data_IF_092520644153
#
_entry.id   IF_092520644153
#
_cell.length_a   1.000
_cell.length_b   1.000
_cell.length_c   1.000
_cell.angle_alpha   90.00
_cell.angle_beta   90.00
_cell.angle_gamma   90.00
#
_symmetry.space_group_name_H-M   'P 1'
#
loop_
_entity.id
_entity.type
_entity.pdbx_description
1 polymer ?
#
# COMPACT_ATOMS: atom_id res chain seq x y z
N UNK A 1 65.20 23.53 5.48
CA UNK A 1 64.02 24.08 6.39
C UNK A 1 62.72 24.43 5.33
N UNK A 2 62.70 25.28 4.12
CA UNK A 2 61.26 25.05 3.71
C UNK A 2 60.64 23.84 2.92
N UNK A 3 61.42 23.17 2.87
CA UNK A 3 60.82 22.01 2.42
C UNK A 3 59.92 20.82 2.93
N UNK A 4 60.88 20.62 4.06
CA UNK A 4 60.11 19.98 5.57
C UNK A 4 58.99 20.84 5.84
N UNK A 5 58.69 22.06 5.82
CA UNK A 5 57.28 22.92 5.92
C UNK A 5 56.49 22.42 5.32
N UNK A 6 56.55 22.51 3.79
CA UNK A 6 55.86 22.22 3.16
C UNK A 6 55.07 20.68 3.13
N UNK A 7 55.84 19.45 3.47
CA UNK A 7 55.39 18.59 3.70
C UNK A 7 54.42 18.72 5.47
N UNK A 8 55.24 19.19 5.68
CA UNK A 8 54.35 19.39 7.37
C UNK A 8 52.63 19.96 7.05
N UNK A 9 52.72 21.02 6.11
CA UNK A 9 51.38 21.63 5.63
C UNK A 9 50.48 21.21 5.18
N UNK A 10 51.44 20.26 4.09
CA UNK A 10 50.22 18.99 3.00
C UNK A 10 50.01 17.70 3.89
N UNK A 11 50.42 17.70 4.91
CA UNK A 11 49.89 16.52 5.96
C UNK A 11 48.78 16.99 6.86
N UNK A 12 48.99 18.23 6.90
CA UNK A 12 47.76 18.97 7.49
C UNK A 12 46.71 19.05 7.28
N UNK A 13 46.96 19.08 5.45
CA UNK A 13 45.25 19.32 4.81
C UNK A 13 44.79 18.54 4.44
N UNK A 14 45.80 17.38 4.25
CA UNK A 14 44.87 15.81 3.67
C UNK A 14 44.31 15.10 5.02
N UNK A 15 44.77 15.22 6.16
CA UNK A 15 44.06 14.49 7.41
C UNK A 15 42.60 15.59 8.03
N UNK A 16 42.08 16.34 6.80
CA UNK A 16 40.99 17.09 7.38
C UNK A 16 39.48 16.83 6.84
N UNK A 17 39.55 16.23 6.12
CA UNK A 17 38.70 15.71 4.89
C UNK A 17 37.52 14.49 5.66
N UNK A 18 37.53 13.93 7.01
CA UNK A 18 36.95 12.50 7.14
C UNK A 18 35.69 12.80 8.25
N UNK A 19 35.18 14.07 8.10
CA UNK A 19 33.86 14.12 8.92
C UNK A 19 32.95 15.40 8.34
N UNK A 20 32.81 14.54 7.08
CA UNK A 20 31.59 15.27 6.50
C UNK A 20 30.34 14.04 6.10
N UNK A 21 30.44 13.01 6.47
CA UNK A 21 29.35 12.27 6.31
C UNK A 21 28.30 11.97 7.44
N UNK A 22 27.18 12.85 7.07
CA UNK A 22 25.67 12.82 7.91
C UNK A 22 25.21 11.18 8.04
N UNK A 23 25.04 11.03 9.16
CA UNK A 23 24.57 9.57 9.94
C UNK A 23 23.24 9.54 9.92
N UNK A 24 22.48 9.50 8.47
CA UNK A 24 21.39 9.56 8.97
C UNK A 24 20.29 8.48 9.66
N UNK A 25 20.27 9.16 11.50
CA UNK A 25 19.74 8.29 12.42
C UNK A 25 17.87 7.91 12.09
N UNK A 26 18.10 6.60 11.11
CA UNK A 26 16.72 6.06 11.17
C UNK A 26 15.91 5.49 12.60
N UNK A 27 14.84 6.10 12.56
CA UNK A 27 13.90 5.07 13.79
C UNK A 27 14.18 3.80 13.69
N UNK A 28 14.53 2.73 14.70
CA UNK A 28 14.85 1.29 14.43
C UNK A 28 12.98 1.06 14.15
N UNK A 29 11.96 1.43 15.00
CA UNK A 29 10.68 0.92 14.72
C UNK A 29 9.98 1.08 13.19
N UNK A 30 10.17 2.64 12.85
CA UNK A 30 9.78 2.84 11.17
C UNK A 30 10.97 1.77 10.42
N UNK A 31 11.98 1.73 10.50
CA UNK A 31 13.12 0.54 9.83
C UNK A 31 12.10 -0.78 9.43
N UNK A 32 11.80 -1.13 10.85
CA UNK A 32 11.09 -2.68 11.09
C UNK A 32 9.81 -2.41 9.86
N UNK A 33 8.98 -1.96 10.39
CA UNK A 33 7.57 -1.43 9.69
C UNK A 33 7.80 -1.34 8.10
N UNK A 34 8.56 -0.87 7.56
CA UNK A 34 9.02 -0.60 5.75
C UNK A 34 9.54 -1.81 5.51
N UNK A 35 10.75 -2.67 6.40
CA UNK A 35 11.08 -3.37 5.89
C UNK A 35 9.74 -4.93 5.62
N UNK A 36 8.81 -5.24 6.30
CA UNK A 36 7.49 -5.77 6.07
C UNK A 36 6.32 -5.29 4.69
N UNK A 37 7.10 -4.22 4.44
CA UNK A 37 6.65 -4.09 2.64
C UNK A 37 7.14 -4.78 1.58
N UNK A 38 6.79 -5.61 1.20
CA UNK A 38 6.68 -7.07 -0.06
C UNK A 38 6.32 -6.35 -1.23
N UNK A 39 7.24 -5.44 -2.20
CA UNK A 39 6.84 -5.50 -3.47
C UNK A 39 6.06 -6.66 -4.15
N UNK A 40 6.20 -7.63 -4.12
CA UNK A 40 5.86 -9.67 -4.55
C UNK A 40 4.65 -9.20 -3.81
N UNK A 41 4.24 -9.08 -3.19
CA UNK A 41 2.70 -8.61 -2.27
C UNK A 41 2.07 -7.92 -2.93
N UNK A 42 2.41 -6.88 -3.01
CA UNK A 42 1.61 -5.67 -3.91
C UNK A 42 1.74 -5.98 -5.07
N UNK A 43 2.15 -6.66 -6.36
CA UNK A 43 2.63 -6.60 -6.96
C UNK A 43 1.43 -8.04 -7.61
N UNK A 44 1.58 -9.05 -6.98
CA UNK A 44 0.36 -9.89 -6.43
C UNK A 44 -1.27 -9.46 -6.52
N UNK A 45 -1.30 -8.36 -6.20
CA UNK A 45 -2.96 -7.89 -5.69
C UNK A 45 -2.83 -7.22 -6.66
N UNK A 46 -1.84 -6.61 -7.49
CA UNK A 46 -2.15 -5.57 -8.75
C UNK A 46 -3.03 -7.18 -10.01
N UNK A 47 -1.69 -7.69 -10.24
CA UNK A 47 -1.77 -8.86 -11.22
C UNK A 47 -3.64 -9.37 -10.64
N UNK A 48 -4.10 -9.85 -9.58
CA UNK A 48 -5.08 -10.70 -9.26
C UNK A 48 -6.33 -9.33 -9.52
N UNK A 49 -5.93 -7.68 -9.15
CA UNK A 49 -7.62 -7.21 -9.57
C UNK A 49 -7.19 -6.65 -11.25
N UNK A 50 -6.35 -7.42 -11.88
CA UNK A 50 -6.17 -6.95 -13.36
C UNK A 50 -6.75 -7.62 -13.87
N UNK A 51 -6.69 -9.32 -13.66
CA UNK A 51 -7.04 -10.45 -13.96
C UNK A 51 -8.40 -10.34 -14.52
N UNK A 52 -9.36 -9.54 -13.62
CA UNK A 52 -10.61 -9.47 -14.15
C UNK A 52 -11.35 -8.65 -14.82
N UNK A 53 -10.50 -8.32 -15.75
CA UNK A 53 -10.44 -7.37 -16.71
C UNK A 53 -11.30 -6.24 -16.62
N UNK A 54 -12.60 -6.22 -16.02
CA UNK A 54 -13.42 -5.26 -15.84
C UNK A 54 -13.58 -4.86 -14.69
N UNK A 55 -13.72 -3.37 -13.98
CA UNK A 55 -14.55 -3.11 -12.56
C UNK A 55 -14.93 -1.81 -12.27
N UNK A 56 -15.86 -1.60 -13.95
CA UNK A 56 -16.73 -0.18 -14.34
C UNK A 56 -18.03 -0.44 -13.29
N UNK A 57 -18.60 0.18 -13.08
CA UNK A 57 -20.01 0.26 -12.14
C UNK A 57 -20.92 -0.98 -12.71
N UNK A 58 -21.21 -0.77 -14.60
CA UNK A 58 -22.15 -1.54 -15.66
C UNK A 58 -21.45 -3.02 -15.91
N UNK A 59 -20.50 -3.58 -15.18
CA UNK A 59 -19.85 -4.87 -15.23
C UNK A 59 -20.58 -6.00 -14.91
N UNK A 60 -20.47 -7.07 -14.89
CA UNK A 60 -21.10 -8.22 -14.48
C UNK A 60 -20.36 -8.43 -12.71
N UNK A 61 -21.36 -8.41 -11.79
CA UNK A 61 -21.49 -8.76 -10.82
C UNK A 61 -21.47 -9.81 -10.24
N UNK A 62 -22.01 -11.02 -10.89
CA UNK A 62 -22.39 -12.34 -11.07
C UNK A 62 -21.41 -13.56 -11.76
N UNK A 63 -20.82 -12.93 -12.87
CA UNK A 63 -19.54 -14.14 -13.11
C UNK A 63 -18.71 -14.01 -12.51
N UNK A 64 -17.89 -15.54 -12.39
CA UNK A 64 -16.54 -16.16 -11.52
C UNK A 64 -15.71 -15.39 -12.56
N UNK A 65 -14.49 -14.67 -11.85
CA UNK A 65 -13.45 -14.27 -12.52
C UNK A 65 -13.23 -13.12 -13.58
N UNK A 66 -14.80 -12.28 -13.55
CA UNK A 66 -14.82 -11.55 -14.31
C UNK A 66 -15.61 -10.20 -13.62
N UNK A 67 -15.34 -8.53 -14.06
CA UNK A 67 -16.03 -8.12 -13.89
C UNK A 67 -15.73 -7.30 -12.59
N UNK A 68 -16.70 -6.51 -11.87
CA UNK A 68 -16.86 -5.68 -10.62
C UNK A 68 -16.79 -6.74 -9.50
N UNK A 69 -17.82 -7.56 -9.63
CA UNK A 69 -18.33 -8.66 -8.98
C UNK A 69 -16.87 -9.65 -8.46
N UNK A 70 -16.54 -10.30 -9.13
CA UNK A 70 -15.02 -11.27 -9.27
C UNK A 70 -14.03 -10.03 -8.31
N UNK A 71 -13.87 -8.57 -8.46
CA UNK A 71 -12.92 -7.79 -7.62
C UNK A 71 -13.50 -7.45 -6.20
N UNK A 72 -14.64 -7.04 -5.83
CA UNK A 72 -15.50 -7.14 -4.73
C UNK A 72 -15.00 -8.45 -4.00
N UNK A 73 -16.14 -9.81 -4.36
CA UNK A 73 -14.74 -10.81 -3.69
C UNK A 73 -13.77 -11.23 -3.20
N UNK A 74 -12.79 -10.91 -4.13
CA UNK A 74 -11.47 -10.87 -3.55
C UNK A 74 -10.93 -10.11 -2.85
N UNK A 75 -11.54 -8.48 -2.76
CA UNK A 75 -11.21 -7.70 -1.76
C UNK A 75 -11.40 -8.73 -0.39
N UNK A 76 -13.05 -8.59 -0.32
CA UNK A 76 -13.54 -9.33 0.58
C UNK A 76 -12.84 -10.76 1.83
N UNK A 77 -12.43 -11.59 0.47
CA UNK A 77 -11.76 -12.40 0.97
C UNK A 77 -10.02 -12.21 1.33
N UNK A 78 -9.69 -10.95 0.50
CA UNK A 78 -8.30 -10.82 1.10
C UNK A 78 -8.13 -10.04 2.74
N UNK A 79 -9.22 -9.16 2.65
CA UNK A 79 -9.57 -8.17 4.17
C UNK A 79 -9.71 -9.30 5.76
N UNK A 80 -10.86 -10.26 4.96
CA UNK A 80 -11.33 -11.36 5.54
C UNK A 80 -10.11 -12.25 6.22
N UNK A 81 -8.71 -12.56 5.07
CA UNK A 81 -7.94 -13.04 6.18
C UNK A 81 -7.10 -12.98 6.85
N UNK A 82 -7.07 -11.68 6.85
CA UNK A 82 -6.13 -10.86 8.29
C UNK A 82 -6.45 -10.63 9.36
N UNK A 83 -7.89 -11.36 9.72
CA UNK A 83 -9.03 -11.35 11.06
C UNK A 83 -8.48 -11.98 12.32
N UNK A 84 -7.24 -12.74 11.76
CA UNK A 84 -6.77 -13.71 13.06
C UNK A 84 -5.87 -12.95 13.64
N UNK A 85 -4.69 -12.33 12.46
CA UNK A 85 -3.69 -11.27 12.63
C UNK A 85 -4.24 -10.53 13.59
N UNK A 86 -5.43 -9.63 13.13
CA UNK A 86 -5.60 -8.55 14.26
C UNK A 86 -6.21 -9.01 14.85
N UNK A 87 -5.97 -10.53 15.96
CA UNK A 87 -6.55 -10.45 17.24
C UNK A 87 -8.13 -10.56 17.23
N UNK A 88 -9.09 -10.70 15.99
CA UNK A 88 -10.70 -10.40 16.11
C UNK A 88 -11.39 -8.95 15.74
N UNK A 89 -10.32 -8.16 15.90
CA UNK A 89 -10.68 -6.88 15.79
C UNK A 89 -10.98 -6.11 14.48
N UNK A 90 -10.27 -6.57 13.48
CA UNK A 90 -11.13 -6.69 12.42
C UNK A 90 -12.95 -7.31 11.90
N UNK A 91 -12.90 -6.47 11.17
CA UNK A 91 -14.74 -6.86 10.31
C UNK A 91 -14.85 -6.71 9.01
N UNK A 92 -14.88 -7.56 8.74
CA UNK A 92 -15.08 -7.30 7.17
C UNK A 92 -16.77 -7.02 7.10
N UNK A 93 -16.83 -6.27 5.81
CA UNK A 93 -18.48 -6.37 5.51
C UNK A 93 -18.76 -5.72 4.16
N UNK A 94 -19.91 -6.04 3.39
CA UNK A 94 -20.30 -5.56 2.15
C UNK A 94 -21.53 -4.71 2.46
N UNK A 95 -21.59 -3.28 1.95
CA UNK A 95 -22.18 -2.19 1.92
C UNK A 95 -22.83 -1.73 0.88
N UNK A 96 -24.28 -2.07 0.84
CA UNK A 96 -25.18 -1.73 -0.22
C UNK A 96 -25.60 -0.39 -0.79
N UNK A 97 -25.23 -0.23 -1.47
CA UNK A 97 -25.44 1.54 -2.18
C UNK A 97 -26.47 1.56 -4.05
N UNK A 98 -27.21 2.41 -3.73
CA UNK A 98 -27.99 2.42 -5.42
C UNK A 98 -27.29 4.10 -5.97
N UNK A 99 -27.17 3.65 -7.30
CA UNK A 99 -26.81 5.02 -8.30
C UNK A 99 -27.12 4.89 -9.32
N UNK A 100 -27.44 5.90 -10.19
CA UNK A 100 -28.35 6.17 -11.00
C UNK A 100 -29.50 6.41 -11.02
N UNK A 101 -30.61 6.61 -12.81
CA UNK A 101 -32.02 6.74 -12.38
C UNK A 101 -32.28 8.29 -12.96
N UNK A 102 -33.42 8.33 -13.38
CA UNK A 102 -33.48 9.51 -14.44
C UNK A 102 -32.47 11.28 -14.03
N UNK A 103 -31.78 11.49 -14.94
CA UNK A 103 -31.17 12.30 -14.71
C UNK A 103 -29.57 12.25 -14.49
N UNK A 104 -29.20 11.23 -14.46
CA UNK A 104 -27.83 10.45 -14.24
C UNK A 104 -27.63 10.07 -15.11
N UNK A 105 -26.03 10.36 -14.66
CA UNK A 105 -24.93 9.68 -15.49
C UNK A 105 -25.30 8.30 -16.05
N UNK A 106 -25.83 7.59 -15.23
CA UNK A 106 -26.25 5.86 -15.15
C UNK A 106 -27.42 6.25 -15.53
N UNK A 107 -28.55 5.80 -16.64
CA UNK A 107 -29.57 5.66 -16.80
C UNK A 107 -31.14 5.21 -16.09
N UNK A 108 -29.99 3.89 -15.49
CA UNK A 108 -30.55 3.09 -15.11
C UNK A 108 -30.67 3.33 -13.37
N UNK A 109 -31.12 2.59 -12.18
CA UNK A 109 -30.89 2.16 -11.40
C UNK A 109 -29.69 0.99 -11.12
N UNK A 110 -28.62 0.72 -10.74
CA UNK A 110 -28.10 0.23 -9.95
C UNK A 110 -27.58 0.08 -8.87
N UNK A 111 -27.42 -1.01 -8.13
CA UNK A 111 -26.84 -1.50 -6.75
C UNK A 111 -25.82 -2.26 -6.90
N UNK A 112 -24.66 -1.47 -6.24
CA UNK A 112 -23.38 -1.38 -5.86
C UNK A 112 -22.59 -1.73 -4.31
N UNK A 113 -21.73 -2.54 -4.06
CA UNK A 113 -21.10 -2.62 -2.99
C UNK A 113 -19.76 -2.00 -3.42
N UNK A 114 -20.01 -1.40 -1.64
CA UNK A 114 -18.56 -1.19 -0.98
C UNK A 114 -18.02 -2.54 -0.09
N UNK A 115 -16.87 -2.63 -0.25
CA UNK A 115 -15.86 -3.53 0.68
C UNK A 115 -15.45 -2.80 1.72
N UNK A 116 -15.74 -2.73 3.01
CA UNK A 116 -15.56 -2.08 4.15
C UNK A 116 -14.81 -3.13 5.06
N UNK A 117 -13.37 -2.63 5.63
CA UNK A 117 -13.02 -3.55 6.20
C UNK A 117 -12.54 -1.78 7.66
N UNK A 118 -12.83 -2.78 8.73
CA UNK A 118 -12.95 -1.96 9.91
C UNK A 118 -11.79 -2.42 10.67
N UNK A 119 -10.78 -1.86 11.19
CA UNK A 119 -9.89 -2.28 12.70
C UNK A 119 -10.23 -1.56 13.41
N UNK A 120 -10.84 -2.02 14.87
CA UNK A 120 -10.98 -1.57 15.95
C UNK A 120 -9.30 -1.20 16.83
N UNK A 121 -9.65 -0.18 17.22
CA UNK A 121 -8.45 0.14 18.40
C UNK A 121 -8.49 -0.47 19.27
N UNK A 122 -7.62 -0.49 19.94
CA UNK A 122 -7.45 -1.08 21.44
C UNK A 122 -7.43 -0.50 23.08
N UNK A 123 -8.12 0.45 22.80
CA UNK A 123 -7.82 1.62 23.81
C UNK A 123 -9.63 1.31 24.53
#
# INVERSE_FOLDING_TARGET
MKQLFFYLTFWFIAGQGLIAQTIVRQDPLIKEMVSEVSRDSIEGYIHSLVSFHTRQNLSSQDQPGYGIGAAWKYLYDRFRSNIKQSGGRLSVEYVDYTVGGNGARIPHQVSLKNVVATLRGTD
#
